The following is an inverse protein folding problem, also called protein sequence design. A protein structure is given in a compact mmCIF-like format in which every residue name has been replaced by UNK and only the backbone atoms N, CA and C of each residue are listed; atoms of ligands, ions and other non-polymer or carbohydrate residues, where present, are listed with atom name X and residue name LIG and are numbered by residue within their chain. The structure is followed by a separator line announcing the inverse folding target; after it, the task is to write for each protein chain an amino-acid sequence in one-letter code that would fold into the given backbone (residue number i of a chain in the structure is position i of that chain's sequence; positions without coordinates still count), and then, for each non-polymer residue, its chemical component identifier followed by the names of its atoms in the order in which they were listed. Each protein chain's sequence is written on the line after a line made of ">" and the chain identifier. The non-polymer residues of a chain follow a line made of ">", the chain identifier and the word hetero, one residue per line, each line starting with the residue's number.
data_IF_101382207272
#
_entry.id   IF_101382207272
#
_cell.length_a   1.000
_cell.length_b   1.000
_cell.length_c   1.000
_cell.angle_alpha   90.00
_cell.angle_beta   90.00
_cell.angle_gamma   90.00
#
_symmetry.space_group_name_H-M   'P 1'
#
loop_
_entity.id
_entity.type
_entity.pdbx_description
1 polymer ?
#
# COMPACT_ATOMS: atom_id res chain seq x y z
N UNK A 1 8.06 -0.48 28.19
CA UNK A 1 7.19 -0.98 26.78
C UNK A 1 6.29 -1.52 27.74
N UNK A 2 4.58 -0.80 26.81
CA UNK A 2 4.02 -0.73 27.67
C UNK A 2 2.91 -1.99 26.43
N UNK A 3 2.48 -3.25 26.97
CA UNK A 3 1.77 -4.15 26.31
C UNK A 3 0.28 -4.47 26.76
N UNK A 4 0.16 -3.31 27.05
CA UNK A 4 -2.09 -3.33 27.74
C UNK A 4 -2.54 -3.73 26.57
N UNK A 5 -2.34 -3.54 25.33
CA UNK A 5 -3.35 -3.81 24.55
C UNK A 5 -3.08 -5.14 23.66
N UNK A 6 -2.18 -6.01 24.02
CA UNK A 6 -1.40 -6.66 23.00
C UNK A 6 -1.99 -8.43 23.04
N UNK A 7 -2.76 -8.62 24.31
CA UNK A 7 -3.85 -9.35 24.04
C UNK A 7 -4.95 -9.21 23.09
N UNK A 8 -5.63 -8.18 23.77
CA UNK A 8 -7.01 -7.79 22.63
C UNK A 8 -7.00 -7.88 21.46
N UNK A 9 -5.41 -7.42 20.73
CA UNK A 9 -5.28 -7.26 19.38
C UNK A 9 -4.84 -8.65 18.92
N UNK A 10 -4.37 -9.57 19.67
CA UNK A 10 -3.93 -11.33 19.05
C UNK A 10 -5.68 -11.28 19.34
N UNK A 11 -6.30 -11.74 20.44
CA UNK A 11 -7.80 -12.15 19.95
C UNK A 11 -8.70 -11.63 19.07
N UNK A 12 -8.36 -10.52 18.52
CA UNK A 12 -9.10 -10.20 17.52
C UNK A 12 -8.50 -10.48 16.50
N UNK A 13 -7.11 -10.24 16.07
CA UNK A 13 -6.69 -11.15 14.72
C UNK A 13 -6.90 -12.70 14.53
N UNK A 14 -7.08 -13.58 15.76
CA UNK A 14 -7.71 -14.83 15.35
C UNK A 14 -9.15 -14.86 15.80
N UNK A 15 -9.74 -13.99 15.76
CA UNK A 15 -11.20 -13.83 15.37
C UNK A 15 -11.43 -13.49 14.16
N UNK A 16 -10.43 -12.76 13.66
CA UNK A 16 -10.97 -12.21 12.13
C UNK A 16 -11.83 -10.46 12.55
N UNK A 17 -11.70 -10.34 14.05
CA UNK A 17 -12.01 -8.98 13.93
C UNK A 17 -11.48 -7.54 13.55
N UNK A 18 -11.46 -6.90 12.81
CA UNK A 18 -10.97 -6.32 11.86
C UNK A 18 -11.27 -4.74 13.07
N UNK A 19 -12.33 -4.21 13.99
CA UNK A 19 -12.50 -3.32 14.36
C UNK A 19 -11.31 -3.73 15.66
N UNK A 20 -11.05 -4.99 15.91
CA UNK A 20 -10.16 -5.21 17.42
C UNK A 20 -8.62 -4.65 17.32
N UNK A 21 -8.86 -4.80 15.84
CA UNK A 21 -6.94 -4.53 15.20
C UNK A 21 -6.27 -3.58 15.30
N UNK A 22 -5.15 -3.08 15.10
CA UNK A 22 -4.26 -2.83 14.55
C UNK A 22 -4.04 -2.27 12.74
N UNK A 23 -5.05 -1.59 12.72
CA UNK A 23 -4.94 -1.59 11.09
C UNK A 23 -3.62 -0.36 10.70
N UNK A 24 -2.77 -0.62 10.76
CA UNK A 24 -1.63 0.34 10.38
C UNK A 24 -2.14 0.97 8.83
N UNK A 25 -1.95 1.83 8.36
CA UNK A 25 -2.60 1.82 6.50
C UNK A 25 -2.30 3.41 6.45
N UNK A 26 -1.58 3.52 5.57
CA UNK A 26 -1.13 4.60 4.80
C UNK A 26 -2.30 5.53 4.02
N UNK A 27 -2.67 7.14 4.35
CA UNK A 27 -3.29 7.67 3.40
C UNK A 27 -3.87 6.77 1.83
N UNK A 28 -2.60 6.23 1.01
CA UNK A 28 -3.11 5.76 -0.40
C UNK A 28 -3.54 4.12 0.24
N UNK A 29 -4.11 4.06 1.21
CA UNK A 29 -3.95 2.12 1.30
C UNK A 29 -5.25 1.64 0.20
N UNK A 30 -6.51 2.66 -0.27
CA UNK A 30 -7.29 2.09 -1.44
C UNK A 30 -6.45 1.72 -2.97
N UNK A 31 -5.05 2.36 -2.82
CA UNK A 31 -4.74 1.84 -3.99
C UNK A 31 -3.56 0.41 -3.85
N UNK A 32 -3.49 0.08 -3.00
CA UNK A 32 -3.30 -1.47 -2.94
C UNK A 32 -3.50 -2.32 -3.72
N UNK A 33 -2.68 -2.87 -4.22
CA UNK A 33 -2.93 -4.32 -5.04
C UNK A 33 -2.41 -5.22 -4.45
N UNK A 34 -3.19 -6.38 -4.52
CA UNK A 34 -2.56 -7.91 -3.73
C UNK A 34 -1.82 -8.61 -5.29
N UNK A 35 -0.97 -8.46 -5.27
CA UNK A 35 0.30 -9.11 -6.28
C UNK A 35 1.74 -9.37 -5.27
N UNK A 36 1.60 -10.26 -5.98
CA UNK A 36 3.56 -10.70 -5.85
C UNK A 36 4.33 -9.59 -5.74
N UNK A 37 5.15 -9.60 -4.75
CA UNK A 37 5.95 -7.72 -4.72
C UNK A 37 6.93 -8.02 -5.39
N UNK A 38 7.59 -8.51 -6.23
CA UNK A 38 8.47 -8.72 -7.29
C UNK A 38 7.71 -7.81 -8.78
N UNK A 39 6.56 -8.51 -8.98
CA UNK A 39 5.47 -7.83 -9.79
C UNK A 39 4.63 -6.67 -9.50
N UNK A 40 4.58 -6.35 -8.16
CA UNK A 40 4.11 -4.78 -7.92
C UNK A 40 5.36 -4.34 -8.46
N UNK A 41 6.83 -3.90 -8.09
CA UNK A 41 8.08 -3.47 -8.56
C UNK A 41 7.87 -3.83 -10.32
N UNK A 42 7.84 -4.65 -11.05
CA UNK A 42 7.79 -4.36 -12.32
C UNK A 42 7.05 -3.73 -12.60
N UNK A 43 5.03 -3.57 -12.67
CA UNK A 43 4.28 -3.02 -12.74
C UNK A 43 4.53 -1.21 -12.33
N UNK A 44 4.73 -1.29 -10.88
CA UNK A 44 5.50 0.31 -10.83
C UNK A 44 6.56 0.51 -11.67
N UNK A 45 7.81 0.08 -12.01
CA UNK A 45 8.61 0.35 -12.90
C UNK A 45 8.12 0.78 -14.66
N UNK A 46 7.09 -0.23 -15.04
CA UNK A 46 6.48 0.30 -16.05
C UNK A 46 5.36 1.79 -16.00
N UNK A 47 4.69 1.71 -15.24
CA UNK A 47 3.71 2.79 -15.02
C UNK A 47 5.15 4.15 -14.83
N UNK A 48 6.34 4.08 -14.34
CA UNK A 48 6.95 5.53 -14.09
C UNK A 48 7.21 5.47 -15.06
N UNK A 49 7.94 4.52 -16.00
CA UNK A 49 8.65 5.08 -17.23
C UNK A 49 7.60 5.91 -18.23
N UNK A 50 5.99 5.01 -18.30
CA UNK A 50 4.84 6.14 -19.09
C UNK A 50 5.00 7.41 -18.76
N UNK A 51 4.84 7.36 -17.24
CA UNK A 51 4.74 8.72 -16.82
C UNK A 51 5.74 9.89 -17.39
N UNK A 52 7.20 9.28 -17.16
CA UNK A 52 8.33 10.27 -17.69
C UNK A 52 8.11 10.74 -19.30
N UNK A 53 7.58 9.72 -20.09
CA UNK A 53 7.48 9.69 -21.54
C UNK A 53 6.89 10.42 -21.42
N UNK A 54 5.25 10.69 -20.84
CA UNK A 54 4.23 11.61 -21.44
C UNK A 54 4.68 13.14 -21.00
N UNK A 55 5.45 12.68 -19.63
CA UNK A 55 5.99 14.66 -19.13
C UNK A 55 6.84 15.18 -20.08
N UNK A 56 7.56 14.22 -20.88
CA UNK A 56 8.49 14.21 -22.15
C UNK A 56 7.91 14.92 -22.87
N UNK A 57 6.92 14.20 -23.75
CA UNK A 57 6.26 14.56 -24.74
C UNK A 57 5.60 16.02 -24.53
N UNK A 58 4.94 15.98 -23.40
CA UNK A 58 4.20 16.95 -22.92
C UNK A 58 4.61 18.24 -22.83
N UNK A 59 6.09 18.51 -22.86
CA UNK A 59 6.68 19.55 -22.62
C UNK A 59 7.18 20.35 -23.57
N UNK A 60 7.22 20.13 -24.93
CA UNK A 60 7.79 21.00 -25.86
C UNK A 60 6.11 21.44 -26.84
N UNK A 61 5.37 21.09 -26.06
CA UNK A 61 3.90 22.53 -26.38
C UNK A 61 3.77 23.54 -25.80
N UNK A 62 5.06 24.48 -25.17
CA UNK A 62 4.26 25.53 -24.51
C UNK A 62 5.11 26.72 -24.42
#
# INVERSE_FOLDING_TARGET
>A
VHHLTAPLRRAAAGAGDAQGMALWAGQGHRLARALPAGRLVEVLAAELRAATTELTDGGGAG
#
